data_IF_680766079895
#
_entry.id   IF_680766079895
#
_cell.length_a   1.000
_cell.length_b   1.000
_cell.length_c   1.000
_cell.angle_alpha   90.00
_cell.angle_beta   90.00
_cell.angle_gamma   90.00
#
_symmetry.space_group_name_H-M   'P 1'
#
loop_
_entity.id
_entity.type
_entity.pdbx_description
1 polymer ?
#
# COMPACT_ATOMS: atom_id res chain seq x y z
N UNK A 1 -10.59 -1.56 20.36
CA UNK A 1 -10.62 -0.05 19.74
C UNK A 1 -10.23 -0.83 18.29
N UNK A 2 -11.21 -0.36 17.20
CA UNK A 2 -10.65 -0.74 16.08
C UNK A 2 -9.88 -0.29 15.11
N UNK A 3 -9.01 -0.53 14.51
CA UNK A 3 -7.48 -0.08 14.56
C UNK A 3 -8.16 0.81 13.18
N UNK A 4 -7.82 2.13 13.13
CA UNK A 4 -8.20 3.14 12.31
C UNK A 4 -7.22 2.88 11.29
N UNK A 5 -5.91 2.53 11.10
CA UNK A 5 -5.22 1.97 10.31
C UNK A 5 -5.60 0.73 9.42
N UNK A 6 -6.69 0.32 9.73
CA UNK A 6 -7.21 -1.04 8.96
C UNK A 6 -8.19 -0.45 7.81
N UNK A 7 -9.16 0.33 8.38
CA UNK A 7 -10.50 0.47 8.13
C UNK A 7 -10.34 1.36 6.51
N UNK A 8 -9.31 1.63 6.26
CA UNK A 8 -8.96 2.74 5.38
C UNK A 8 -8.78 1.72 4.10
N UNK A 9 -7.83 1.10 3.85
CA UNK A 9 -7.66 -0.04 3.43
C UNK A 9 -8.89 -1.23 2.64
N UNK A 10 -9.65 -1.69 4.06
CA UNK A 10 -10.44 -2.24 3.42
C UNK A 10 -11.59 -1.80 2.50
N UNK A 11 -11.55 -0.17 3.11
CA UNK A 11 -12.58 0.68 2.08
C UNK A 11 -12.38 0.34 1.06
N UNK A 12 -10.70 0.69 0.03
CA UNK A 12 -10.37 1.46 -0.83
C UNK A 12 -10.86 -0.19 -1.39
N UNK A 13 -10.36 -1.43 -0.69
CA UNK A 13 -10.61 -3.00 -1.45
C UNK A 13 -12.17 -3.49 -1.42
N UNK A 14 -13.08 -3.01 -0.89
CA UNK A 14 -14.61 -2.94 -1.08
C UNK A 14 -14.88 -1.96 -2.17
N UNK A 15 -14.40 -0.74 -2.19
CA UNK A 15 -14.74 -0.08 -3.31
C UNK A 15 -14.23 -0.76 -4.96
N UNK A 16 -13.10 -0.95 -4.58
CA UNK A 16 -12.60 -1.65 -5.90
C UNK A 16 -13.22 -2.90 -6.54
N UNK A 17 -13.60 -3.91 -5.59
CA UNK A 17 -14.50 -5.00 -5.55
C UNK A 17 -15.63 -4.49 -6.42
N UNK A 18 -16.76 -3.76 -5.87
CA UNK A 18 -17.72 -2.90 -6.47
C UNK A 18 -17.58 -2.48 -7.46
N UNK A 19 -16.27 -1.81 -8.01
CA UNK A 19 -15.82 -1.40 -9.63
C UNK A 19 -15.61 -2.19 -10.24
N UNK A 20 -14.91 -3.37 -9.93
CA UNK A 20 -14.55 -4.47 -10.43
C UNK A 20 -15.75 -5.11 -11.26
N UNK A 21 -17.36 -4.98 -10.67
CA UNK A 21 -18.22 -5.79 -11.27
C UNK A 21 -19.01 -5.05 -12.46
N UNK A 22 -18.64 -3.88 -12.26
CA UNK A 22 -19.11 -2.66 -13.19
C UNK A 22 -18.68 -2.70 -14.77
N UNK A 23 -16.94 -2.62 -14.54
CA UNK A 23 -16.04 -2.16 -15.41
C UNK A 23 -15.31 -3.07 -16.22
N UNK A 24 -15.26 -2.79 -18.00
CA UNK A 24 -14.60 -3.50 -18.60
C UNK A 24 -13.41 -3.46 -18.52
N UNK A 25 -12.54 -2.22 -17.85
CA UNK A 25 -11.23 -1.61 -17.63
C UNK A 25 -10.86 -2.31 -16.02
N UNK A 26 -10.82 -3.78 -15.90
CA UNK A 26 -10.56 -4.14 -14.78
C UNK A 26 -9.25 -3.63 -14.44
N UNK A 27 -8.44 -3.72 -14.47
CA UNK A 27 -6.68 -3.26 -14.61
C UNK A 27 -7.00 -1.41 -14.38
N UNK A 28 -7.17 -0.51 -15.01
CA UNK A 28 -7.37 0.79 -14.48
C UNK A 28 -8.29 0.90 -13.43
N UNK A 29 -9.52 0.09 -13.34
CA UNK A 29 -10.14 -0.09 -12.00
C UNK A 29 -8.86 -0.34 -10.76
N UNK A 30 -8.33 -1.47 -10.92
CA UNK A 30 -7.65 -1.89 -9.23
C UNK A 30 -6.52 -0.58 -9.33
N UNK A 31 -5.87 -0.40 -10.54
CA UNK A 31 -4.91 0.74 -10.60
C UNK A 31 -5.06 2.06 -9.64
N UNK A 32 -6.37 2.41 -10.14
CA UNK A 32 -6.78 3.85 -9.70
C UNK A 32 -7.86 3.85 -8.27
N UNK A 33 -8.50 2.55 -7.43
CA UNK A 33 -9.66 2.55 -6.95
C UNK A 33 -8.42 1.34 -5.37
N UNK A 34 -7.27 1.07 -5.46
CA UNK A 34 -6.52 0.18 -4.87
C UNK A 34 -5.54 0.20 -4.65
N UNK A 35 -4.68 0.31 -5.04
CA UNK A 35 -3.39 0.91 -5.71
C UNK A 35 -2.69 2.59 -5.47
N UNK A 36 -3.59 3.39 -5.78
CA UNK A 36 -3.59 4.70 -5.54
C UNK A 36 -3.84 5.26 -4.68
N UNK A 37 -5.06 4.83 -3.96
CA UNK A 37 -5.18 5.50 -2.89
C UNK A 37 -4.71 4.57 -1.71
N UNK A 38 -4.18 3.55 -1.80
CA UNK A 38 -3.29 2.51 -0.70
C UNK A 38 -1.85 3.51 -0.52
N UNK A 39 -1.57 3.45 -1.56
CA UNK A 39 0.45 4.18 -1.81
C UNK A 39 -0.11 5.69 -0.90
N UNK A 40 -1.06 6.22 -1.51
CA UNK A 40 -1.10 8.26 -0.76
C UNK A 40 -1.16 7.45 0.61
N UNK A 41 -2.18 6.96 1.28
CA UNK A 41 -2.27 6.49 2.63
C UNK A 41 -1.10 5.99 3.14
N UNK A 42 -0.47 5.03 2.75
CA UNK A 42 0.78 5.01 3.12
C UNK A 42 1.53 5.76 3.33
N UNK A 43 2.04 7.32 2.35
CA UNK A 43 2.83 8.06 1.83
C UNK A 43 2.40 9.22 3.38
N UNK A 44 1.10 9.00 3.56
CA UNK A 44 0.66 10.08 4.82
C UNK A 44 0.65 9.13 6.14
N UNK A 45 0.56 8.14 6.15
CA UNK A 45 1.24 7.59 7.12
C UNK A 45 2.63 8.20 7.84
N UNK A 46 3.90 7.73 6.53
CA UNK A 46 4.97 8.22 7.13
C UNK A 46 5.20 9.77 7.32
N UNK A 47 4.96 10.84 6.52
CA UNK A 47 5.12 11.74 6.53
C UNK A 47 4.29 12.71 7.47
N UNK A 48 2.80 12.35 7.88
CA UNK A 48 1.95 13.27 8.59
C UNK A 48 2.00 12.31 10.22
N UNK A 49 2.17 11.01 10.03
CA UNK A 49 1.74 10.61 11.31
C UNK A 49 2.93 9.14 12.03
N UNK A 50 4.18 9.53 11.37
CA UNK A 50 5.25 8.93 11.17
C UNK A 50 5.68 8.53 12.65
N UNK A 51 5.27 9.27 13.50
CA UNK A 51 5.88 9.16 15.06
C UNK A 51 4.28 7.72 15.59
N UNK A 52 3.29 8.18 15.41
CA UNK A 52 1.84 7.15 15.54
C UNK A 52 2.10 5.58 14.81
N UNK A 53 2.61 6.05 13.60
CA UNK A 53 2.89 4.69 12.92
C UNK A 53 4.03 3.85 13.46
N UNK A 54 5.30 4.23 13.73
CA UNK A 54 6.35 4.05 14.12
C UNK A 54 6.19 3.36 15.28
N UNK A 55 5.17 3.86 16.65
CA UNK A 55 4.68 3.56 17.79
C UNK A 55 3.60 2.26 18.13
N UNK A 56 2.94 2.39 16.65
CA UNK A 56 1.48 1.45 16.21
C UNK A 56 2.52 0.04 15.56
N UNK A 57 3.79 -0.20 15.76
CA UNK A 57 4.74 -1.46 15.04
C UNK A 57 5.33 -1.90 15.82
N UNK A 58 5.63 -1.03 17.07
CA UNK A 58 6.72 -1.19 17.74
C UNK A 58 7.99 -1.07 17.58
N UNK A 59 7.93 0.05 16.66
CA UNK A 59 9.53 0.95 16.27
C UNK A 59 9.48 1.79 17.01
N UNK A 60 10.82 2.58 16.85
CA UNK A 60 11.50 3.77 17.54
C UNK A 60 11.03 4.86 15.94
N UNK A 61 10.43 5.88 16.35
CA UNK A 61 10.77 6.62 15.19
C UNK A 61 12.31 6.99 14.68
N UNK A 62 12.49 7.18 13.69
CA UNK A 62 13.66 7.98 12.76
C UNK A 62 13.31 8.80 11.72
N UNK A 63 14.11 9.55 10.90
CA UNK A 63 14.38 10.13 9.59
C UNK A 63 13.74 9.20 8.76
N UNK A 64 14.30 8.05 8.53
CA UNK A 64 13.82 6.67 8.14
C UNK A 64 12.37 6.84 7.93
N UNK A 65 11.55 7.15 8.34
CA UNK A 65 10.49 7.45 8.17
C UNK A 65 9.86 7.86 7.12
N UNK A 66 10.72 9.44 6.95
CA UNK A 66 10.30 10.41 6.16
C UNK A 66 10.89 10.07 5.00
N UNK A 67 11.76 9.16 4.20
CA UNK A 67 12.28 8.68 3.28
C UNK A 67 11.25 7.91 2.83
N UNK A 68 11.03 6.99 3.63
CA UNK A 68 9.99 5.72 2.55
C UNK A 68 8.38 6.93 2.98
N UNK A 69 8.09 7.60 3.01
CA UNK A 69 6.97 8.70 2.86
C UNK A 69 7.16 9.18 1.62
N UNK A 70 8.43 9.96 0.94
CA UNK A 70 8.96 10.72 0.08
C UNK A 70 9.04 9.28 -1.05
N UNK A 71 9.26 8.62 -0.90
CA UNK A 71 9.65 7.48 -1.94
C UNK A 71 7.95 7.01 -2.14
N UNK A 72 7.01 6.61 -1.62
CA UNK A 72 5.64 6.45 -1.51
C UNK A 72 4.92 7.39 -2.07
N UNK A 73 5.18 8.84 -1.66
CA UNK A 73 4.86 9.99 -2.13
C UNK A 73 5.39 10.18 -3.83
N UNK A 74 6.26 9.81 -4.03
CA UNK A 74 6.75 10.09 -5.33
C UNK A 74 6.07 8.89 -6.37
N UNK A 75 5.61 7.57 -6.06
CA UNK A 75 5.03 6.88 -6.73
C UNK A 75 3.84 7.30 -7.01
N UNK A 76 2.94 7.54 -5.82
CA UNK A 76 1.93 8.08 -6.56
C UNK A 76 1.79 9.38 -7.32
N UNK A 77 2.99 10.46 -7.00
CA UNK A 77 2.56 11.50 -8.16
C UNK A 77 2.70 10.70 -9.66
N UNK A 78 3.35 10.13 -9.60
CA UNK A 78 4.14 9.23 -11.43
C UNK A 78 3.11 8.40 -11.55
N UNK A 79 2.22 7.72 -10.77
CA UNK A 79 0.90 6.87 -10.49
C UNK A 79 -0.42 7.59 -11.54
N UNK A 80 -0.60 8.82 -10.24
CA UNK A 80 -1.68 9.65 -10.54
C UNK A 80 -1.38 10.47 -11.79
N UNK A 81 -0.33 10.94 -12.27
CA UNK A 81 -0.09 11.14 -13.34
C UNK A 81 -0.05 10.46 -14.87
N UNK A 82 0.21 9.47 -14.67
CA UNK A 82 -0.16 8.26 -15.73
C UNK A 82 -1.86 7.87 -15.78
N UNK A 83 -1.94 7.74 -14.61
CA UNK A 83 -3.56 7.90 -14.61
C UNK A 83 -4.44 8.65 -15.49
N UNK A 84 -4.36 9.87 -15.03
CA UNK A 84 -4.97 10.93 -15.57
C UNK A 84 -4.72 11.32 -17.08
N UNK A 85 -3.47 11.21 -17.56
CA UNK A 85 -3.00 11.10 -18.71
C UNK A 85 -3.25 9.92 -19.91
N UNK A 86 -3.88 9.16 -19.02
CA UNK A 86 -4.50 7.18 -19.95
C UNK A 86 -3.36 6.78 -20.34
N UNK A 87 -2.44 6.75 -19.99
CA UNK A 87 -1.27 6.16 -20.21
C UNK A 87 -1.13 4.61 -20.27
N UNK A 88 -0.33 3.91 -20.93
CA UNK A 88 -0.49 2.35 -21.11
C UNK A 88 -0.53 1.75 -20.27
N UNK A 89 -1.68 0.60 -20.63
CA UNK A 89 -1.32 -0.38 -19.27
C UNK A 89 -0.27 -1.15 -18.91
N UNK A 90 0.86 -1.03 -19.72
CA UNK A 90 1.98 -1.50 -19.79
C UNK A 90 2.51 -0.72 -18.77
N UNK A 91 2.85 0.87 -18.31
CA UNK A 91 3.17 2.13 -18.02
C UNK A 91 2.40 1.50 -16.50
N UNK A 92 1.10 1.26 -16.28
CA UNK A 92 0.79 1.57 -14.81
C UNK A 92 0.79 0.14 -14.29
N UNK A 93 1.43 -1.05 -15.15
CA UNK A 93 1.72 -1.90 -14.89
C UNK A 93 2.84 -2.19 -13.99
N UNK A 94 3.82 -1.04 -14.94
CA UNK A 94 5.54 -1.39 -14.11
C UNK A 94 5.18 -0.24 -12.95
N UNK A 95 4.70 0.79 -13.01
CA UNK A 95 4.76 1.78 -11.68
C UNK A 95 3.63 0.28 -10.35
N UNK A 96 2.76 -0.38 -10.97
CA UNK A 96 1.98 -1.27 -9.97
C UNK A 96 3.46 -2.41 -9.70
N UNK A 97 4.08 -2.86 -10.24
CA UNK A 97 5.56 -3.71 -9.59
C UNK A 97 6.59 -3.13 -8.90
N UNK A 98 6.68 -2.05 -8.92
CA UNK A 98 7.48 -1.19 -8.08
C UNK A 98 6.92 -1.22 -6.76
N UNK A 99 5.56 -0.77 -6.89
CA UNK A 99 4.51 -0.75 -5.34
C UNK A 99 4.77 -1.89 -4.96
N UNK A 100 4.92 -3.33 -5.77
CA UNK A 100 4.45 -4.26 -4.99
C UNK A 100 5.33 -5.41 -4.48
N UNK A 101 6.70 -4.62 -5.21
CA UNK A 101 7.95 -5.26 -4.85
C UNK A 101 8.62 -4.26 -3.89
N UNK A 102 8.50 -3.10 -3.41
CA UNK A 102 8.44 -2.17 -2.32
C UNK A 102 7.65 -2.92 -1.16
N UNK A 103 6.20 -3.62 -0.82
CA UNK A 103 5.67 -3.91 -0.14
C UNK A 103 6.00 -5.20 0.34
N UNK A 104 6.30 -6.31 -0.55
CA UNK A 104 7.06 -7.40 -0.63
C UNK A 104 8.08 -7.44 0.51
N UNK A 105 9.25 -6.42 0.10
CA UNK A 105 10.23 -6.04 1.09
C UNK A 105 10.25 -5.59 2.35
N UNK A 106 8.73 -4.61 2.46
CA UNK A 106 8.55 -4.12 4.08
C UNK A 106 8.20 -5.17 4.85
N UNK A 107 7.23 -6.15 4.01
CA UNK A 107 6.55 -7.49 4.53
C UNK A 107 7.84 -8.46 5.18
N UNK A 108 8.87 -8.51 4.49
CA UNK A 108 10.59 -9.38 4.91
C UNK A 108 10.69 -8.60 5.99
N UNK A 109 10.43 -7.66 6.54
CA UNK A 109 11.44 -6.74 7.43
C UNK A 109 10.02 -6.99 8.80
N UNK A 110 8.79 -6.89 8.82
CA UNK A 110 8.21 -7.37 9.32
C UNK A 110 7.72 -8.72 9.55
N UNK A 111 8.06 -9.71 9.10
CA UNK A 111 7.99 -10.87 9.46
C UNK A 111 9.24 -11.56 10.41
N UNK A 112 10.51 -10.55 9.88
CA UNK A 112 11.97 -10.84 10.77
C UNK A 112 11.71 -10.14 11.97
N UNK A 113 10.73 -8.50 12.10
CA UNK A 113 10.53 -8.76 13.28
C UNK A 113 9.12 -9.50 14.54
N UNK A 114 8.70 -10.03 13.28
CA UNK A 114 7.87 -11.52 14.40
C UNK A 114 8.90 -12.61 14.91
N UNK A 115 9.67 -12.95 13.74
CA UNK A 115 10.42 -13.92 14.07
C UNK A 115 11.66 -13.65 15.31
N UNK A 116 12.22 -12.73 15.52
CA UNK A 116 13.46 -12.06 15.62
C UNK A 116 13.18 -11.82 17.23
N UNK A 117 12.62 -10.41 17.03
CA UNK A 117 12.11 -9.45 18.19
C UNK A 117 10.48 -10.02 19.02
N UNK A 118 9.86 -11.32 18.38
CA UNK A 118 8.69 -11.74 18.92
C UNK A 118 7.19 -10.23 19.17
N UNK A 119 7.71 -9.44 18.19
CA UNK A 119 6.64 -8.73 17.98
C UNK A 119 5.77 -9.02 17.07
N UNK A 120 4.39 -9.27 18.47
CA UNK A 120 2.93 -9.89 17.09
C UNK A 120 2.06 -9.01 17.72
N UNK A 121 2.38 -7.91 17.67
CA UNK A 121 1.30 -6.51 17.71
C UNK A 121 0.21 -6.85 15.96
N UNK A 122 -0.62 -6.32 16.45
CA UNK A 122 -1.53 -6.59 14.91
C UNK A 122 -1.22 -5.63 14.00
N UNK A 123 -0.65 -4.92 14.23
CA UNK A 123 0.12 -3.66 13.35
C UNK A 123 1.14 -4.20 12.37
N UNK A 124 1.62 -4.81 13.33
CA UNK A 124 3.04 -5.40 12.32
C UNK A 124 3.02 -6.60 11.24
N UNK A 125 1.70 -7.20 12.21
CA UNK A 125 0.98 -8.52 11.41
C UNK A 125 0.25 -7.79 10.14
N UNK A 126 -0.71 -7.04 10.07
CA UNK A 126 -1.51 -6.50 8.83
C UNK A 126 -0.58 -6.55 8.09
N UNK A 127 0.12 -5.21 7.49
CA UNK A 127 0.94 -5.10 6.45
C UNK A 127 1.34 -6.65 5.84
N UNK A 128 1.80 -7.61 6.51
CA UNK A 128 1.93 -8.49 5.37
C UNK A 128 0.55 -9.19 5.16
N UNK A 129 -0.67 -9.36 5.80
CA UNK A 129 -1.69 -9.71 4.96
C UNK A 129 -1.89 -8.72 3.61
N UNK A 130 -1.84 -7.06 4.17
CA UNK A 130 -2.50 -5.89 3.30
C UNK A 130 -1.28 -6.65 1.82
N UNK A 131 -0.45 -7.28 1.76
CA UNK A 131 0.62 -7.35 0.74
C UNK A 131 -0.01 -8.80 -0.34
N UNK A 132 -0.29 -9.68 0.91
CA UNK A 132 -1.10 -10.88 0.14
C UNK A 132 -2.16 -10.07 -0.78
N UNK A 133 -2.69 -9.60 0.03
CA UNK A 133 -4.32 -9.07 -0.93
C UNK A 133 -4.08 -8.37 -1.79
N UNK A 134 -2.84 -7.16 -1.86
CA UNK A 134 -2.79 -6.12 -2.83
C UNK A 134 -1.89 -6.81 -4.21
N UNK A 135 -1.04 -7.77 -3.66
CA UNK A 135 -0.43 -8.67 -4.97
C UNK A 135 -1.34 -9.28 -5.14
N UNK A 136 -2.18 -9.79 -5.34
CA UNK A 136 -3.70 -10.78 -5.53
C UNK A 136 -4.00 -9.84 -6.63
N UNK A 137 -4.24 -8.90 -6.30
CA UNK A 137 -5.16 -8.04 -7.28
C UNK A 137 -4.53 -7.72 -8.25
N UNK A 138 -3.08 -7.29 -7.96
CA UNK A 138 -2.05 -6.46 -9.06
C UNK A 138 -2.19 -7.87 -10.09
N UNK A 139 -1.78 -9.05 -9.66
CA UNK A 139 -1.35 -10.49 -10.88
C UNK A 139 -2.80 -10.80 -11.54
N UNK A 140 -3.92 -10.16 -10.82
CA UNK A 140 -5.18 -11.04 -11.23
C UNK A 140 -5.95 -10.06 -12.16
N UNK A 141 -5.27 -8.95 -12.42
CA UNK A 141 -6.04 -7.45 -13.23
C UNK A 141 -5.11 -6.48 -13.67
N UNK A 142 -3.59 -6.22 -13.35
CA UNK A 142 -3.07 -5.58 -14.02
C UNK A 142 -1.76 -6.70 -14.99
#
# INVERSE_FOLDING_TARGET
>A
MINFFLIFPLIFIIITIIKLQKSKNKSHVVFNYLLLPLILYYSIGHLIFSSKVAKSIGWNTSPFQYELGYFTLSIFIVGLYASINNYSIQTLRSIAYIWIIFIIMASINHIKEILIDKNYSFNNISPIFMTIITSTFVYYYI
#
